data_IF_052195804280
#
_entry.id   IF_052195804280
#
_cell.length_a   1.000
_cell.length_b   1.000
_cell.length_c   1.000
_cell.angle_alpha   90.00
_cell.angle_beta   90.00
_cell.angle_gamma   90.00
#
_symmetry.space_group_name_H-M   'P 1'
#
loop_
_entity.id
_entity.type
_entity.pdbx_description
1 polymer ?
#
# COMPACT_ATOMS: atom_id res chain seq x y z
N UNK A 1 12.66 -2.13 13.99
CA UNK A 1 11.81 -2.98 13.17
C UNK A 1 10.51 -3.12 13.36
N UNK A 2 9.92 -2.54 12.58
CA UNK A 2 8.75 -1.99 13.22
C UNK A 2 7.74 -3.46 12.16
N UNK A 3 6.67 -4.20 12.17
CA UNK A 3 5.63 -5.00 11.49
C UNK A 3 3.93 -4.51 11.45
N UNK A 4 3.69 -4.20 10.11
CA UNK A 4 2.19 -3.86 10.01
C UNK A 4 1.74 -5.29 9.81
N UNK A 5 0.64 -5.71 11.11
CA UNK A 5 -0.17 -6.96 11.13
C UNK A 5 -1.35 -6.59 10.11
N UNK A 6 -2.03 -7.24 8.91
CA UNK A 6 -2.90 -7.41 8.37
C UNK A 6 -3.55 -9.33 8.46
N UNK A 7 -4.75 -8.24 8.55
CA UNK A 7 -6.29 -9.66 8.64
C UNK A 7 -6.83 -9.63 7.27
N UNK A 8 -7.14 -10.57 7.32
CA UNK A 8 -8.52 -10.93 5.89
C UNK A 8 -9.00 -12.58 6.33
N UNK A 9 -10.20 -12.39 7.24
CA UNK A 9 -10.86 -13.39 7.54
C UNK A 9 -9.83 -13.96 8.79
N UNK A 10 -9.31 -15.30 8.45
CA UNK A 10 -8.47 -15.83 9.35
C UNK A 10 -7.27 -15.60 9.29
N UNK A 11 -6.84 -15.40 7.84
CA UNK A 11 -5.33 -15.49 7.47
C UNK A 11 -5.15 -13.95 8.46
N UNK A 12 -3.56 -13.91 8.75
CA UNK A 12 -2.54 -12.91 9.54
C UNK A 12 -1.79 -12.71 8.17
N UNK A 13 -1.51 -11.29 7.85
CA UNK A 13 0.01 -11.39 7.44
C UNK A 13 0.80 -10.64 8.17
N UNK A 14 2.31 -10.37 8.47
CA UNK A 14 3.22 -9.86 8.68
C UNK A 14 4.32 -8.69 7.82
N UNK A 15 4.15 -7.70 7.48
CA UNK A 15 4.57 -6.95 6.64
C UNK A 15 5.98 -6.33 7.69
N UNK A 16 7.12 -6.79 7.26
CA UNK A 16 8.48 -5.82 7.90
C UNK A 16 8.55 -4.63 6.88
N UNK A 17 8.64 -3.73 8.02
CA UNK A 17 9.09 -1.92 7.51
C UNK A 17 10.11 -1.63 7.92
N UNK A 18 10.48 -0.49 7.59
CA UNK A 18 11.86 0.14 7.85
C UNK A 18 11.25 1.65 9.32
N UNK A 19 9.89 2.19 8.36
CA UNK A 19 9.41 2.97 9.53
C UNK A 19 7.56 2.84 8.96
N UNK A 20 6.81 3.30 10.39
CA UNK A 20 6.06 3.75 10.65
C UNK A 20 5.58 5.48 10.52
N UNK A 21 5.33 6.10 9.31
CA UNK A 21 5.23 7.53 8.97
C UNK A 21 3.82 8.15 9.83
N UNK A 22 2.73 7.21 9.69
CA UNK A 22 1.54 7.37 10.45
C UNK A 22 0.08 6.80 9.47
N UNK A 23 -0.84 7.46 9.83
CA UNK A 23 -1.95 7.35 9.07
C UNK A 23 -2.85 8.95 9.01
N UNK A 24 -2.63 8.90 7.29
CA UNK A 24 -3.40 9.37 6.71
C UNK A 24 -4.90 9.17 5.68
N UNK A 25 -5.63 10.44 5.83
CA UNK A 25 -6.46 10.16 4.36
C UNK A 25 -5.79 10.49 3.26
N UNK A 26 -6.02 10.11 2.26
CA UNK A 26 -5.70 9.95 0.63
C UNK A 26 -6.45 9.41 -0.30
N UNK A 27 -6.27 10.16 -1.42
CA UNK A 27 -7.10 9.86 -2.80
C UNK A 27 -6.77 8.79 -3.52
N UNK A 28 -7.07 7.60 -3.99
CA UNK A 28 -6.53 6.67 -4.81
C UNK A 28 -6.72 7.52 -6.44
N UNK A 29 -5.42 7.46 -6.60
CA UNK A 29 -5.52 7.47 -8.46
C UNK A 29 -5.13 6.61 -9.07
N UNK A 30 -6.17 5.99 -9.71
CA UNK A 30 -5.93 4.87 -10.95
C UNK A 30 -4.86 5.20 -11.91
N UNK A 31 -3.56 4.19 -11.89
CA UNK A 31 -2.00 4.65 -12.94
C UNK A 31 -2.24 3.56 -14.15
N UNK A 32 -3.76 3.28 -14.28
CA UNK A 32 -4.08 2.77 -15.59
C UNK A 32 -3.25 1.63 -16.44
N UNK A 33 -2.94 1.71 -17.73
CA UNK A 33 -1.81 0.71 -17.99
C UNK A 33 -0.68 0.68 -17.60
N UNK A 34 -0.12 1.84 -16.73
CA UNK A 34 1.43 1.80 -16.55
C UNK A 34 1.54 1.10 -15.38
N UNK A 35 0.73 0.70 -14.49
CA UNK A 35 0.88 -0.57 -13.72
C UNK A 35 0.12 -2.11 -13.78
N UNK A 36 -0.22 -1.92 -14.86
CA UNK A 36 -0.73 -3.36 -15.23
C UNK A 36 0.22 -4.47 -15.21
N UNK A 37 2.10 -4.15 -14.71
CA UNK A 37 2.63 -5.45 -14.62
C UNK A 37 2.67 -6.01 -13.36
N UNK A 38 2.58 -4.83 -12.04
CA UNK A 38 2.46 -5.22 -10.96
C UNK A 38 1.21 -5.42 -10.22
N UNK A 39 0.96 -6.38 -9.89
CA UNK A 39 0.02 -7.22 -9.65
C UNK A 39 -0.90 -6.70 -7.76
N UNK A 40 0.71 -6.50 -7.26
CA UNK A 40 0.14 -5.97 -6.03
C UNK A 40 0.65 -4.90 -5.32
N UNK A 41 -0.30 -4.06 -6.81
CA UNK A 41 -0.24 -2.18 -6.32
C UNK A 41 -1.78 -1.94 -7.07
N UNK A 42 -2.54 -1.40 -5.70
CA UNK A 42 -3.99 -1.30 -6.26
C UNK A 42 -3.72 0.54 -7.27
N UNK A 43 -2.33 1.44 -6.79
CA UNK A 43 -3.04 2.46 -7.69
C UNK A 43 -1.89 3.34 -6.77
N UNK A 44 -1.91 4.40 -7.17
CA UNK A 44 -0.50 5.70 -6.46
C UNK A 44 -1.51 6.98 -5.54
N UNK A 45 -1.08 7.77 -5.17
CA UNK A 45 -1.16 8.98 -4.46
C UNK A 45 -0.26 10.13 -4.95
N UNK A 46 -0.53 11.38 -4.47
CA UNK A 46 0.69 12.66 -4.56
C UNK A 46 0.00 12.72 -2.91
N UNK A 47 1.59 12.97 -2.30
CA UNK A 47 1.30 13.13 -1.01
C UNK A 47 1.43 14.45 -0.91
N UNK A 48 1.46 15.38 0.17
CA UNK A 48 1.09 17.16 0.41
C UNK A 48 2.58 17.06 0.45
N UNK A 49 3.46 16.70 0.35
CA UNK A 49 4.91 17.41 -0.10
C UNK A 49 4.95 17.44 -1.88
N UNK A 50 4.54 16.66 -2.28
CA UNK A 50 4.18 16.16 -4.15
C UNK A 50 5.25 15.10 -4.48
N UNK A 51 5.67 14.15 -3.34
CA UNK A 51 5.76 12.61 -3.75
C UNK A 51 4.81 11.71 -3.86
N UNK A 52 5.36 10.61 -4.81
CA UNK A 52 4.54 9.81 -4.77
C UNK A 52 4.27 8.71 -3.93
N UNK A 53 3.09 8.43 -3.66
CA UNK A 53 2.86 7.14 -2.39
C UNK A 53 2.57 5.96 -3.62
N UNK A 54 3.22 5.03 -3.85
CA UNK A 54 2.07 3.47 -4.22
C UNK A 54 1.24 3.08 -3.09
N UNK A 55 0.15 2.54 -3.46
CA UNK A 55 -0.82 1.90 -2.69
C UNK A 55 -0.71 0.42 -2.76
N UNK A 56 -0.65 -0.19 -1.77
CA UNK A 56 -0.22 -2.02 -1.54
C UNK A 56 -1.49 -2.24 -1.64
N UNK A 57 -2.01 -3.51 -2.80
CA UNK A 57 -2.80 -4.33 -2.26
C UNK A 57 -2.44 -5.68 -1.29
N UNK A 58 -2.98 -5.11 -0.33
CA UNK A 58 -2.74 -6.07 0.98
C UNK A 58 -3.60 -7.79 0.38
N UNK A 59 -4.83 -7.31 -0.49
CA UNK A 59 -5.46 -8.66 -0.96
C UNK A 59 -4.47 -9.62 -1.27
N UNK A 60 -3.71 -8.74 -2.33
CA UNK A 60 -3.06 -9.68 -3.69
C UNK A 60 -1.71 -10.33 -2.85
N UNK A 61 -1.39 -9.89 -1.50
CA UNK A 61 -0.58 -10.32 -0.65
C UNK A 61 -0.55 -11.12 0.30
N UNK A 62 -1.60 -11.88 0.56
CA UNK A 62 -2.50 -12.67 1.71
C UNK A 62 -3.16 -13.73 1.05
#
# INVERSE_FOLDING_TARGET
MVVVIAKKGDKLAGFIVDELIGQQEIVIKSMGKYINKCKFISGATILGDGEIALIIDANALM
#
